data_IF_550177499802
#
_entry.id   IF_550177499802
#
_cell.length_a   1.000
_cell.length_b   1.000
_cell.length_c   1.000
_cell.angle_alpha   90.00
_cell.angle_beta   90.00
_cell.angle_gamma   90.00
#
_symmetry.space_group_name_H-M   'P 1'
#
loop_
_entity.id
_entity.type
_entity.pdbx_description
1 polymer ?
#
# COMPACT_ATOMS: atom_id res chain seq x y z
N UNK A 1 16.21 -1.73 30.50
CA UNK A 1 15.49 -0.62 30.12
C UNK A 1 14.45 -0.50 28.58
N UNK A 2 13.18 -0.64 28.34
CA UNK A 2 12.50 -0.81 26.88
C UNK A 2 11.26 -1.24 27.03
N UNK A 3 10.70 -1.63 28.26
CA UNK A 3 9.10 -1.64 28.17
C UNK A 3 8.26 -0.13 27.96
N UNK A 4 8.71 0.38 28.74
CA UNK A 4 8.32 2.04 28.77
C UNK A 4 8.35 2.49 27.20
N UNK A 5 9.19 2.23 26.67
CA UNK A 5 9.14 2.78 25.30
C UNK A 5 8.31 1.98 24.58
N UNK A 6 8.25 0.86 24.15
CA UNK A 6 7.29 -0.96 23.65
C UNK A 6 6.10 -0.11 24.15
N UNK A 7 5.62 0.51 25.29
CA UNK A 7 4.03 0.77 25.47
C UNK A 7 3.74 1.93 24.82
N UNK A 8 4.90 3.35 25.32
CA UNK A 8 4.48 4.18 24.36
C UNK A 8 4.09 3.97 22.91
N UNK A 9 4.92 3.71 22.37
CA UNK A 9 5.08 3.13 20.62
C UNK A 9 4.05 2.56 20.63
N UNK A 10 3.10 1.46 20.97
CA UNK A 10 2.25 0.34 20.67
C UNK A 10 0.98 1.58 21.02
N UNK A 11 0.75 2.12 21.93
CA UNK A 11 -0.05 3.50 22.91
C UNK A 11 -0.55 4.39 21.31
N UNK A 12 0.65 4.92 20.88
CA UNK A 12 0.01 6.19 19.72
C UNK A 12 0.02 5.37 18.62
N UNK A 13 0.36 4.18 18.22
CA UNK A 13 -0.04 2.91 17.29
C UNK A 13 -2.03 3.39 17.08
N UNK A 14 -2.27 2.44 18.33
CA UNK A 14 -3.55 2.63 18.47
C UNK A 14 -4.35 3.99 19.01
N UNK A 15 -4.44 5.02 19.25
CA UNK A 15 -4.36 6.31 19.76
C UNK A 15 -4.68 6.79 18.04
N UNK A 16 -3.83 6.54 17.41
CA UNK A 16 -3.73 7.41 16.45
C UNK A 16 -4.19 6.32 14.89
N UNK A 17 -4.61 5.64 15.38
CA UNK A 17 -5.03 4.24 14.45
C UNK A 17 -4.27 4.70 13.68
N UNK A 18 -2.91 4.31 13.18
CA UNK A 18 -2.24 3.92 11.99
C UNK A 18 -2.21 2.95 11.82
N UNK A 19 -2.73 1.75 11.69
CA UNK A 19 -2.85 0.63 11.19
C UNK A 19 -4.54 -0.14 12.16
N UNK A 20 -5.02 -0.49 11.36
CA UNK A 20 -6.80 -1.20 11.86
C UNK A 20 -5.80 -3.17 11.63
N UNK A 21 -7.20 -3.92 12.04
CA UNK A 21 -7.12 -5.23 11.41
C UNK A 21 -7.30 -5.27 10.50
N UNK A 22 -6.50 -6.18 9.39
CA UNK A 22 -7.48 -6.61 8.29
C UNK A 22 -7.18 -5.58 7.07
N UNK A 23 -5.99 -4.37 7.51
CA UNK A 23 -5.14 -3.74 6.61
C UNK A 23 -3.62 -4.63 5.83
N UNK A 24 -3.56 -4.09 4.69
CA UNK A 24 -2.91 -4.45 3.85
C UNK A 24 -1.68 -3.33 3.99
N UNK A 25 -0.39 -3.92 4.81
CA UNK A 25 0.47 -2.98 5.48
C UNK A 25 2.05 -3.51 4.99
N UNK A 26 2.59 -2.25 4.73
CA UNK A 26 4.46 -2.96 4.94
C UNK A 26 5.20 -2.29 6.28
N UNK A 27 5.73 -3.20 6.84
CA UNK A 27 6.51 -2.61 7.78
C UNK A 27 8.22 -3.24 7.77
N UNK A 28 8.63 -2.04 7.93
CA UNK A 28 10.16 -2.42 7.21
C UNK A 28 10.22 -3.42 6.18
N UNK A 29 10.72 -4.56 6.56
CA UNK A 29 10.77 -5.57 5.19
C UNK A 29 9.49 -6.51 5.42
N UNK A 30 8.56 -6.43 5.79
CA UNK A 30 7.50 -7.46 6.28
C UNK A 30 6.39 -6.91 5.50
N UNK A 31 5.90 -7.33 4.71
CA UNK A 31 4.55 -7.06 3.59
C UNK A 31 3.57 -8.02 4.17
N UNK A 32 2.20 -7.53 4.38
CA UNK A 32 1.14 -8.15 4.55
C UNK A 32 -0.13 -7.46 5.22
N UNK A 33 -1.24 -8.73 5.59
CA UNK A 33 -2.35 -8.28 6.32
C UNK A 33 -2.12 -7.91 8.09
N UNK A 34 -2.43 -6.98 8.61
CA UNK A 34 -2.75 -7.29 9.98
C UNK A 34 -3.65 -7.94 10.76
N UNK A 35 -3.17 -8.88 11.23
CA UNK A 35 -4.15 -9.69 11.59
C UNK A 35 -4.60 -9.28 13.68
N UNK A 36 -3.78 -8.51 14.22
CA UNK A 36 -3.79 -8.27 15.54
C UNK A 36 -2.86 -6.65 15.68
N UNK A 37 -3.63 -5.48 16.55
CA UNK A 37 -2.60 -4.86 17.27
C UNK A 37 -3.25 -4.81 18.54
N UNK A 38 -1.86 -5.08 19.04
CA UNK A 38 -1.63 -4.81 21.03
C UNK A 38 -0.56 -3.95 21.18
N UNK A 39 -0.89 -3.57 22.93
CA UNK A 39 0.13 -2.37 23.04
C UNK A 39 1.15 -2.95 22.70
N UNK A 40 2.15 -4.02 22.86
CA UNK A 40 3.51 -4.23 22.64
C UNK A 40 4.04 -4.40 21.46
N UNK A 41 2.99 -5.07 20.72
CA UNK A 41 3.75 -5.71 19.44
C UNK A 41 1.99 -6.08 18.68
N UNK A 42 2.37 -5.73 17.10
CA UNK A 42 1.40 -6.18 16.18
C UNK A 42 2.26 -7.39 15.25
N UNK A 43 1.08 -7.75 14.80
CA UNK A 43 0.82 -9.48 14.12
C UNK A 43 0.30 -8.87 12.54
N UNK A 44 1.24 -9.46 11.99
CA UNK A 44 1.23 -9.55 10.58
C UNK A 44 1.19 -10.68 9.70
N UNK A 45 0.24 -11.37 8.78
CA UNK A 45 0.47 -12.51 7.76
C UNK A 45 1.33 -11.84 6.89
N UNK A 46 2.09 -12.19 6.13
CA UNK A 46 2.77 -11.88 5.24
C UNK A 46 2.45 -12.85 3.80
N UNK A 47 2.50 -12.14 2.74
CA UNK A 47 2.29 -12.32 1.82
C UNK A 47 2.52 -14.32 1.21
N UNK A 48 3.86 -14.82 1.72
CA UNK A 48 4.21 -16.40 1.77
C UNK A 48 3.01 -17.47 3.10
N UNK A 49 2.15 -16.24 4.09
CA UNK A 49 1.47 -16.84 4.61
C UNK A 49 2.01 -17.08 6.27
N UNK A 50 3.59 -16.39 6.43
CA UNK A 50 3.86 -16.70 7.48
C UNK A 50 3.35 -15.65 8.70
N UNK A 51 3.31 -15.69 9.69
CA UNK A 51 2.89 -14.87 11.14
C UNK A 51 3.75 -14.04 11.33
N UNK A 52 4.29 -13.06 11.56
CA UNK A 52 5.31 -12.21 12.25
C UNK A 52 4.63 -11.55 13.52
N UNK A 53 5.53 -11.54 14.13
CA UNK A 53 5.44 -10.78 15.56
C UNK A 53 6.05 -9.58 15.73
N UNK A 54 6.04 -8.50 15.26
CA UNK A 54 6.78 -7.26 15.20
C UNK A 54 6.41 -6.26 16.45
N UNK A 55 7.56 -6.06 17.36
CA UNK A 55 7.59 -5.42 18.62
C UNK A 55 7.32 -4.09 18.31
N UNK A 56 6.33 -3.23 19.33
CA UNK A 56 6.07 -1.99 18.41
C UNK A 56 7.20 -0.76 18.51
N UNK A 57 8.18 -1.13 18.70
CA UNK A 57 9.52 -0.43 19.36
C UNK A 57 9.95 -0.04 18.50
N UNK A 58 10.09 -1.33 17.48
CA UNK A 58 10.94 -1.08 16.37
C UNK A 58 10.59 -0.75 14.56
N UNK A 59 9.15 -0.11 15.06
CA UNK A 59 7.92 -0.04 14.18
C UNK A 59 8.83 1.74 13.90
N UNK A 60 9.37 1.65 13.22
CA UNK A 60 9.69 3.18 12.40
C UNK A 60 8.72 3.70 11.55
N UNK A 61 8.59 2.86 10.42
CA UNK A 61 7.27 3.61 9.52
C UNK A 61 6.69 2.59 9.30
N UNK A 62 5.39 2.71 9.02
CA UNK A 62 4.28 2.14 8.60
C UNK A 62 3.89 2.51 6.81
N UNK A 63 4.37 2.31 5.89
CA UNK A 63 3.10 2.26 4.88
C UNK A 63 1.83 1.24 4.63
N UNK A 64 1.08 2.12 5.14
CA UNK A 64 -0.28 1.50 4.83
C UNK A 64 -1.30 1.77 3.28
N UNK A 65 -1.46 0.48 2.62
CA UNK A 65 -1.68 0.59 0.98
C UNK A 65 -2.99 0.37 1.28
N UNK A 66 -3.54 0.25 2.54
CA UNK A 66 -5.54 0.32 2.14
C UNK A 66 -6.28 1.60 2.23
N UNK A 67 -5.58 2.46 2.80
CA UNK A 67 -6.53 3.65 3.33
C UNK A 67 -6.08 4.80 2.22
N UNK A 68 -5.66 4.52 1.10
CA UNK A 68 -5.55 5.26 0.31
C UNK A 68 -5.70 4.86 -1.11
N UNK A 69 -5.96 5.24 -2.10
CA UNK A 69 -6.37 5.57 -3.72
C UNK A 69 -4.81 4.36 -4.45
N UNK A 70 -4.39 2.91 -4.52
CA UNK A 70 -3.87 2.51 -4.89
C UNK A 70 -3.12 3.54 -6.28
N UNK A 71 -1.91 3.96 -6.40
CA UNK A 71 -1.50 4.52 -8.03
C UNK A 71 -0.54 3.62 -8.44
N UNK A 72 -0.88 2.79 -9.97
CA UNK A 72 -0.52 2.11 -10.39
C UNK A 72 0.34 3.05 -11.72
N UNK A 73 1.58 2.81 -11.69
CA UNK A 73 2.48 3.81 -12.62
C UNK A 73 3.12 2.57 -13.75
N UNK A 74 2.76 3.25 -15.02
CA UNK A 74 2.82 1.98 -15.91
C UNK A 74 3.55 2.68 -17.22
N UNK A 75 5.02 2.36 -17.25
CA UNK A 75 6.01 2.34 -18.53
C UNK A 75 5.72 1.72 -19.73
N UNK A 76 4.91 2.83 -20.44
CA UNK A 76 5.02 2.17 -22.05
C UNK A 76 6.37 2.63 -22.99
N UNK A 77 7.56 1.67 -23.07
CA UNK A 77 8.45 1.79 -23.75
C UNK A 77 7.92 2.07 -25.51
N UNK A 78 8.40 3.17 -26.28
CA UNK A 78 8.25 3.57 -27.59
C UNK A 78 9.62 3.39 -27.87
N UNK A 79 9.37 3.51 -29.30
CA UNK A 79 10.49 4.06 -30.70
C UNK A 79 10.84 5.02 -30.78
N UNK A 80 12.04 5.98 -30.93
CA UNK A 80 12.15 7.00 -31.09
C UNK A 80 11.31 7.43 -32.64
N UNK A 81 10.93 7.39 -33.42
CA UNK A 81 10.00 6.65 -34.55
C UNK A 81 8.63 6.98 -34.14
N UNK A 82 8.23 6.78 -33.02
CA UNK A 82 6.70 6.39 -33.05
C UNK A 82 6.27 7.94 -32.77
N UNK A 83 4.94 8.13 -33.12
CA UNK A 83 4.27 9.38 -33.34
C UNK A 83 3.68 9.62 -31.87
N UNK A 84 4.14 9.74 -30.62
CA UNK A 84 3.62 10.04 -29.62
C UNK A 84 2.26 10.27 -29.20
N UNK A 85 1.30 11.36 -30.06
CA UNK A 85 0.16 12.07 -30.21
C UNK A 85 -0.45 10.26 -30.83
N UNK A 86 -0.33 9.32 -31.44
CA UNK A 86 -1.10 8.38 -32.17
C UNK A 86 -0.92 7.08 -30.83
N UNK A 87 0.01 7.35 -29.71
CA UNK A 87 0.22 6.51 -28.84
C UNK A 87 -0.75 7.28 -27.79
N UNK A 88 -0.82 8.09 -27.33
CA UNK A 88 -2.15 8.77 -26.54
C UNK A 88 -3.29 8.71 -27.28
N UNK A 89 -3.53 8.69 -28.34
CA UNK A 89 -5.03 8.62 -28.50
C UNK A 89 -5.31 6.78 -28.32
N UNK A 90 -4.40 6.19 -28.38
CA UNK A 90 -4.56 4.22 -28.31
C UNK A 90 -4.89 4.54 -26.87
N UNK A 91 -3.82 4.84 -26.04
CA UNK A 91 -4.05 4.85 -24.27
C UNK A 91 -5.59 5.33 -24.10
N UNK A 92 -6.25 6.37 -24.59
CA UNK A 92 -7.55 6.96 -24.21
C UNK A 92 -8.38 5.85 -24.76
N UNK A 93 -8.40 5.64 -26.09
CA UNK A 93 -9.00 4.67 -26.28
C UNK A 93 -9.66 3.73 -25.51
N UNK A 94 -8.44 2.73 -25.37
CA UNK A 94 -8.83 1.64 -24.45
C UNK A 94 -9.23 1.93 -22.98
N UNK A 95 -8.88 3.00 -22.39
CA UNK A 95 -8.79 3.12 -20.70
C UNK A 95 -10.61 3.64 -21.22
N UNK A 96 -11.24 4.57 -21.83
CA UNK A 96 -12.55 5.13 -22.21
C UNK A 96 -13.46 3.34 -22.29
N UNK A 97 -13.05 1.96 -23.24
CA UNK A 97 -13.62 1.06 -23.39
C UNK A 97 -13.27 0.21 -21.91
N UNK A 98 -12.31 -0.13 -20.98
CA UNK A 98 -11.95 -0.80 -20.31
C UNK A 98 -12.14 -0.18 -18.83
N UNK A 99 -11.93 1.15 -18.42
CA UNK A 99 -12.15 1.58 -17.33
C UNK A 99 -13.79 1.25 -17.13
N UNK A 100 -14.37 1.43 -17.97
CA UNK A 100 -16.06 1.03 -17.02
C UNK A 100 -16.65 -0.45 -16.94
N UNK A 101 -15.56 -1.19 -17.36
CA UNK A 101 -15.92 -2.56 -16.69
C UNK A 101 -15.34 -2.74 -15.64
N UNK A 102 -14.19 -2.04 -14.69
CA UNK A 102 -13.79 -2.02 -13.34
C UNK A 102 -14.14 -1.12 -12.69
N UNK A 103 -15.14 -1.31 -11.91
CA UNK A 103 -15.43 -0.18 -10.89
C UNK A 103 -14.14 0.40 -9.65
N UNK A 104 -13.70 -0.52 -9.14
CA UNK A 104 -12.48 -0.51 -8.68
C UNK A 104 -10.92 0.73 -9.30
N UNK A 105 -11.55 1.00 -10.00
CA UNK A 105 -10.63 2.12 -11.30
C UNK A 105 -11.51 3.37 -10.83
N UNK A 106 -11.17 4.56 -10.01
CA UNK A 106 -11.60 5.84 -9.33
C UNK A 106 -11.13 6.74 -10.32
N UNK A 107 -10.23 6.99 -11.14
CA UNK A 107 -9.49 7.69 -11.69
C UNK A 107 -8.69 7.94 -12.95
N UNK A 108 -8.97 8.51 -13.40
CA UNK A 108 -8.15 8.38 -14.98
C UNK A 108 -6.70 8.72 -14.75
N UNK A 109 -6.42 8.05 -15.69
CA UNK A 109 -4.85 8.02 -15.88
C UNK A 109 -4.26 9.06 -16.18
N UNK A 110 -2.79 9.54 -15.21
CA UNK A 110 -2.71 11.03 -15.71
C UNK A 110 -1.25 10.44 -16.81
N UNK A 111 -1.46 11.09 -18.07
CA UNK A 111 -0.12 11.27 -19.21
C UNK A 111 0.65 11.60 -19.14
N UNK A 112 2.08 11.38 -18.46
CA UNK A 112 3.17 11.78 -18.25
C UNK A 112 4.22 11.90 -19.65
#
# INVERSE_FOLDING_TARGET
>A
QGFVTDIVSGFFILLERQIEVGEYVQIGTIKGTVTAVGLRTTQVVGDDGTLNFIPNRTITTIANMSRNNMTAMIQVGIFPQTPVDQVIKIIRKVNQREVPNYPDIIGDPKII
#
